data_IF_697238549707
#
_entry.id   IF_697238549707
#
_cell.length_a   1.000
_cell.length_b   1.000
_cell.length_c   1.000
_cell.angle_alpha   90.00
_cell.angle_beta   90.00
_cell.angle_gamma   90.00
#
_symmetry.space_group_name_H-M   'P 1'
#
loop_
_entity.id
_entity.type
_entity.pdbx_description
1 polymer ?
#
# COMPACT_ATOMS: atom_id res chain seq x y z
N UNK A 1 1.32 18.68 -4.18
CA UNK A 1 1.16 17.79 -5.11
C UNK A 1 1.10 16.12 -3.89
N UNK A 2 0.01 15.35 -3.13
CA UNK A 2 0.38 14.26 -2.56
C UNK A 2 1.28 13.75 -3.12
N UNK A 3 1.55 12.70 -2.79
CA UNK A 3 2.38 11.53 -3.38
C UNK A 3 2.27 10.21 -2.56
N UNK A 4 2.56 8.80 -3.43
CA UNK A 4 1.95 7.32 -2.98
C UNK A 4 3.05 6.44 -3.60
N UNK A 5 3.31 5.81 -2.43
CA UNK A 5 4.68 4.58 -3.48
C UNK A 5 3.61 3.47 -3.89
N UNK A 6 3.94 2.87 -4.59
CA UNK A 6 3.27 1.53 -4.96
C UNK A 6 4.44 0.80 -4.97
N UNK A 7 4.66 -0.86 -4.83
CA UNK A 7 5.45 -1.51 -5.06
C UNK A 7 4.59 -2.70 -5.98
N UNK A 8 5.03 -3.48 -6.40
CA UNK A 8 4.75 -4.75 -7.38
C UNK A 8 5.01 -6.07 -6.02
N UNK A 9 3.85 -6.49 -5.58
CA UNK A 9 4.24 -7.46 -4.62
C UNK A 9 3.76 -8.83 -4.76
N UNK A 10 3.50 -9.20 -6.18
CA UNK A 10 3.16 -10.59 -6.62
C UNK A 10 3.75 -10.25 -8.07
N UNK A 11 3.81 -11.97 -8.83
CA UNK A 11 4.26 -11.69 -10.28
C UNK A 11 3.43 -11.77 -11.23
N UNK A 12 3.56 -11.10 -12.37
CA UNK A 12 2.53 -11.04 -13.72
C UNK A 12 2.49 -11.95 -14.41
N UNK A 13 3.17 -13.43 -14.02
CA UNK A 13 2.82 -14.39 -15.11
C UNK A 13 1.46 -14.87 -14.76
N UNK A 14 0.81 -15.27 -15.97
CA UNK A 14 -0.86 -15.89 -15.96
C UNK A 14 -2.00 -14.75 -15.46
N UNK A 15 -1.62 -13.26 -14.94
CA UNK A 15 -1.97 -12.83 -14.93
C UNK A 15 -3.14 -12.06 -16.49
N UNK A 16 -4.15 -11.53 -16.31
CA UNK A 16 -4.80 -10.66 -17.60
C UNK A 16 -4.10 -9.78 -17.92
N UNK A 17 -4.27 -9.29 -19.10
CA UNK A 17 -3.33 -8.61 -19.79
C UNK A 17 -4.33 -7.10 -19.94
N UNK A 18 -4.93 -6.78 -19.46
CA UNK A 18 -5.63 -5.56 -18.37
C UNK A 18 -4.80 -5.33 -17.32
N UNK A 19 -4.63 -6.10 -16.33
CA UNK A 19 -3.83 -5.98 -15.33
C UNK A 19 -2.59 -5.87 -15.31
N UNK A 20 -1.99 -6.57 -16.29
CA UNK A 20 -0.51 -6.18 -16.28
C UNK A 20 -0.41 -4.69 -17.22
N UNK A 21 -1.28 -4.80 -17.91
CA UNK A 21 -1.01 -3.06 -18.52
C UNK A 21 -1.27 -1.91 -17.79
N UNK A 22 -1.94 -2.11 -16.57
CA UNK A 22 -2.33 -1.28 -15.53
C UNK A 22 -1.14 -1.33 -14.67
N UNK A 23 -0.18 -2.42 -14.18
CA UNK A 23 0.69 -2.43 -13.64
C UNK A 23 2.18 -1.46 -14.31
N UNK A 24 2.15 -2.09 -15.42
CA UNK A 24 3.17 -1.53 -16.38
C UNK A 24 3.21 0.03 -16.54
N UNK A 25 1.74 0.68 -16.38
CA UNK A 25 1.40 2.17 -16.52
C UNK A 25 1.68 2.37 -14.86
N UNK A 26 1.65 2.21 -14.26
CA UNK A 26 2.25 2.33 -12.96
C UNK A 26 3.85 2.42 -12.88
N UNK A 27 4.37 1.94 -13.85
CA UNK A 27 5.91 1.94 -14.18
C UNK A 27 6.98 0.60 -13.21
N UNK A 28 5.88 -0.14 -13.12
CA UNK A 28 6.56 -1.48 -12.37
C UNK A 28 6.43 -2.54 -13.53
N UNK A 29 7.93 -2.94 -13.21
CA UNK A 29 8.26 -3.97 -14.22
C UNK A 29 8.11 -5.29 -13.76
N UNK A 30 9.46 -5.48 -12.37
CA UNK A 30 9.67 -6.58 -12.31
C UNK A 30 9.35 -6.73 -10.53
N UNK A 31 9.04 -7.66 -10.03
CA UNK A 31 8.10 -8.09 -8.58
C UNK A 31 9.55 -7.17 -7.91
N UNK A 32 8.65 -6.77 -6.46
CA UNK A 32 9.29 -5.89 -5.71
C UNK A 32 10.00 -4.97 -6.23
N UNK A 33 9.46 -4.08 -6.90
CA UNK A 33 10.09 -2.49 -7.84
C UNK A 33 8.71 -2.12 -6.99
N UNK A 34 9.36 -0.61 -6.86
CA UNK A 34 8.87 0.23 -6.27
C UNK A 34 8.77 1.76 -6.72
N UNK A 35 8.27 2.67 -7.14
CA UNK A 35 7.68 3.91 -7.69
C UNK A 35 6.90 4.77 -6.94
N UNK A 36 7.21 5.78 -6.61
CA UNK A 36 7.07 7.39 -5.85
C UNK A 36 6.10 8.05 -7.33
N UNK A 37 4.81 7.97 -6.88
CA UNK A 37 3.75 8.56 -8.11
C UNK A 37 3.21 9.37 -7.40
N UNK A 38 2.31 10.64 -8.49
CA UNK A 38 1.64 11.59 -7.96
C UNK A 38 0.40 10.71 -7.15
N UNK A 39 -0.19 11.46 -6.42
CA UNK A 39 -1.81 10.85 -5.93
C UNK A 39 -2.95 11.85 -6.92
N UNK A 40 -2.98 11.24 -7.60
CA UNK A 40 -4.12 11.35 -8.96
C UNK A 40 -4.80 9.99 -8.71
N UNK A 41 -6.42 10.33 -9.70
CA UNK A 41 -7.41 9.15 -10.12
C UNK A 41 -6.76 8.44 -10.79
N UNK A 42 -5.97 8.94 -11.71
CA UNK A 42 -5.27 7.78 -12.87
C UNK A 42 -4.58 7.12 -12.41
N UNK A 43 -4.06 7.24 -11.14
CA UNK A 43 -3.09 6.18 -10.46
C UNK A 43 -3.68 5.49 -9.56
N UNK A 44 -4.75 6.06 -9.06
CA UNK A 44 -5.35 4.98 -8.20
C UNK A 44 -6.41 3.82 -9.30
N UNK A 45 -6.69 4.62 -10.08
CA UNK A 45 -7.63 3.62 -11.42
C UNK A 45 -6.49 2.84 -11.61
N UNK A 46 -5.66 2.69 -11.90
CA UNK A 46 -4.45 1.23 -12.57
C UNK A 46 -4.33 0.26 -11.08
N UNK A 47 -4.18 1.18 -9.77
CA UNK A 47 -4.23 0.50 -8.83
C UNK A 47 -5.34 -0.32 -8.11
N UNK A 48 -6.18 0.31 -8.25
CA UNK A 48 -7.60 -0.49 -8.33
C UNK A 48 -7.84 -1.94 -9.30
N UNK A 49 -7.69 -1.41 -10.87
CA UNK A 49 -7.28 -2.55 -11.68
C UNK A 49 -7.19 -3.53 -11.43
N UNK A 50 -5.05 -3.62 -10.40
CA UNK A 50 -4.14 -4.75 -10.20
C UNK A 50 -4.16 -4.90 -8.91
N UNK A 51 -5.26 -4.23 -7.98
CA UNK A 51 -5.61 -4.48 -6.61
C UNK A 51 -4.40 -5.61 -5.73
N UNK A 52 -4.96 -6.62 -6.35
CA UNK A 52 -4.35 -8.17 -6.03
C UNK A 52 -2.37 -8.07 -6.21
N UNK A 53 -2.53 -7.56 -6.98
CA UNK A 53 -0.62 -7.88 -7.77
C UNK A 53 0.27 -6.49 -6.73
N UNK A 54 -0.41 -4.77 -6.95
CA UNK A 54 0.20 -3.93 -5.78
C UNK A 54 -0.25 -3.88 -4.71
N UNK A 55 0.67 -3.17 -4.22
CA UNK A 55 0.32 -2.56 -3.03
C UNK A 55 0.63 -0.52 -2.90
N UNK A 56 0.18 -0.31 -1.74
CA UNK A 56 0.60 1.59 -1.74
C UNK A 56 1.40 1.69 -0.07
N UNK A 57 2.19 2.16 0.02
CA UNK A 57 3.35 1.62 1.12
C UNK A 57 2.38 2.84 2.39
N UNK A 58 2.64 2.00 3.27
CA UNK A 58 2.16 3.24 3.94
C UNK A 58 2.66 2.49 5.86
N UNK A 59 3.41 3.52 6.48
CA UNK A 59 3.93 3.87 7.56
C UNK A 59 2.61 3.88 9.03
N UNK A 60 2.82 3.09 9.51
CA UNK A 60 1.50 2.55 10.45
C UNK A 60 2.46 2.76 11.97
N UNK A 61 1.98 4.45 12.35
CA UNK A 61 2.66 4.21 14.35
C UNK A 61 1.44 3.80 14.76
N UNK A 62 2.06 2.40 15.99
CA UNK A 62 1.09 2.04 16.87
C UNK A 62 1.41 2.12 18.68
N UNK A 63 2.89 3.37 18.35
CA UNK A 63 2.88 3.93 19.56
C UNK A 63 2.03 4.34 20.72
N UNK A 64 0.75 4.89 20.04
CA UNK A 64 -0.24 5.90 20.71
C UNK A 64 -1.78 4.98 20.62
N UNK A 65 -2.56 5.39 21.65
CA UNK A 65 -3.96 4.56 21.71
C UNK A 65 -4.65 4.75 20.13
N UNK A 66 -4.17 5.77 19.44
CA UNK A 66 -5.17 5.85 18.53
C UNK A 66 -3.64 5.62 17.28
N UNK A 67 -4.11 4.60 15.96
CA UNK A 67 -2.83 4.49 15.49
C UNK A 67 -2.89 5.95 13.91
N UNK A 68 -1.69 6.20 14.21
CA UNK A 68 -1.05 7.32 12.59
C UNK A 68 -0.63 6.49 11.65
N UNK A 69 -1.52 6.53 10.72
CA UNK A 69 -0.81 6.42 9.37
C UNK A 69 -0.59 7.08 8.25
N UNK A 70 0.62 7.02 7.72
CA UNK A 70 1.29 8.46 6.69
C UNK A 70 1.44 7.75 5.64
N UNK A 71 1.97 7.88 4.70
CA UNK A 71 2.07 7.39 3.82
C UNK A 71 4.01 7.54 3.43
N UNK A 72 4.43 6.24 3.52
CA UNK A 72 5.70 5.42 3.22
C UNK A 72 6.03 6.47 1.82
N UNK A 73 7.16 7.20 1.73
CA UNK A 73 7.44 8.23 0.37
C UNK A 73 9.48 7.82 0.70
N UNK A 74 9.75 7.23 1.36
CA UNK A 74 11.27 6.68 1.66
C UNK A 74 11.86 6.39 -0.34
N UNK A 75 13.07 6.79 -0.89
CA UNK A 75 13.61 6.45 -1.17
C UNK A 75 14.12 5.28 -1.61
N UNK A 76 15.18 4.72 -0.40
CA UNK A 76 15.85 2.87 -0.31
C UNK A 76 15.24 2.04 -0.18
N UNK A 77 14.69 1.10 -1.03
CA UNK A 77 14.35 -0.22 -0.68
C UNK A 77 15.10 -1.02 0.11
N UNK A 78 15.36 -0.71 1.24
CA UNK A 78 16.26 -1.60 2.19
C UNK A 78 15.50 -2.35 2.92
N UNK A 79 14.71 -3.31 2.53
CA UNK A 79 14.29 -4.48 3.05
C UNK A 79 13.61 -5.43 2.07
N UNK A 80 13.26 -6.09 2.54
CA UNK A 80 12.35 -7.80 2.16
C UNK A 80 11.45 -7.53 2.67
N UNK A 81 10.18 -7.56 2.02
CA UNK A 81 8.84 -7.71 1.83
C UNK A 81 8.37 -9.42 2.06
N UNK A 82 7.74 -9.34 3.69
CA UNK A 82 7.62 -10.20 3.97
C UNK A 82 5.59 -10.41 4.45
N UNK A 83 5.31 -11.88 3.78
CA UNK A 83 3.80 -11.31 3.63
C UNK A 83 3.12 -12.54 4.84
N UNK A 84 2.23 -11.70 5.97
CA UNK A 84 1.79 -11.77 6.70
C UNK A 84 0.21 -12.02 6.71
N UNK A 85 -0.19 -13.15 6.96
CA UNK A 85 -1.93 -13.38 7.04
C UNK A 85 -2.26 -12.58 5.28
N UNK A 86 -1.99 -12.78 4.50
CA UNK A 86 -2.27 -11.80 3.61
C UNK A 86 -1.32 -10.66 3.62
N UNK A 87 -0.87 -9.85 4.40
CA UNK A 87 -0.59 -8.13 4.56
C UNK A 87 0.85 -8.20 4.07
N UNK A 88 1.47 -7.55 3.59
CA UNK A 88 3.06 -7.52 3.08
C UNK A 88 3.47 -6.34 3.98
N UNK A 89 4.68 -6.57 4.42
CA UNK A 89 5.16 -6.06 5.45
C UNK A 89 7.00 -5.89 5.47
N UNK A 90 7.82 -5.21 5.89
CA UNK A 90 9.57 -4.96 5.88
C UNK A 90 9.63 -5.29 7.52
N UNK A 91 8.72 -5.73 8.12
CA UNK A 91 8.97 -5.57 9.49
C UNK A 91 9.34 -4.38 10.12
N UNK A 92 9.37 -3.36 9.46
CA UNK A 92 9.89 -2.41 10.76
C UNK A 92 8.72 -1.02 10.30
N UNK A 93 7.44 -1.39 10.58
CA UNK A 93 6.71 -0.61 10.26
C UNK A 93 5.88 -0.28 8.96
N UNK A 94 6.37 -0.17 8.12
CA UNK A 94 5.57 -0.22 6.49
C UNK A 94 4.91 -1.51 6.34
N UNK A 95 4.08 -0.64 6.01
CA UNK A 95 2.61 -2.23 5.69
C UNK A 95 1.91 -1.61 4.13
N UNK A 96 2.33 -2.35 3.53
CA UNK A 96 1.36 -2.36 1.79
C UNK A 96 0.12 -2.97 1.92
N UNK A 97 -1.08 -2.47 1.24
CA UNK A 97 -2.54 -2.00 1.43
C UNK A 97 -2.58 -1.62 -0.27
N UNK A 98 -3.42 -2.17 -0.77
CA UNK A 98 -3.93 -1.93 -2.17
C UNK A 98 -5.12 -1.31 -1.73
N UNK A 99 -5.63 -1.14 -0.61
CA UNK A 99 -7.54 -0.71 -1.07
C UNK A 99 -7.36 0.11 0.43
N UNK A 100 -7.87 1.02 1.08
CA UNK A 100 -8.00 1.71 2.37
C UNK A 100 -8.95 0.29 3.14
N UNK A 101 -9.94 -0.20 2.64
CA UNK A 101 -10.51 -1.30 3.03
C UNK A 101 -9.73 -2.43 4.04
N UNK A 102 -8.45 -2.64 2.90
CA UNK A 102 -7.85 -3.67 3.52
C UNK A 102 -6.68 -3.59 4.87
N UNK A 103 -6.16 -2.08 4.26
CA UNK A 103 -5.90 -1.11 5.83
C UNK A 103 -6.61 -1.22 7.11
N UNK A 104 -7.97 -0.67 6.56
CA UNK A 104 -9.01 -0.38 7.73
C UNK A 104 -9.39 -1.45 8.68
N UNK A 105 -9.25 -2.94 7.39
CA UNK A 105 -10.04 -4.36 8.00
C UNK A 105 -8.91 -5.02 8.98
N UNK A 106 -7.53 -4.65 8.56
CA UNK A 106 -6.37 -4.93 9.32
C UNK A 106 -6.04 -3.90 10.83
N UNK A 107 -6.31 -3.11 11.16
CA UNK A 107 -6.41 -2.24 12.15
C UNK A 107 -7.67 -2.74 12.94
N UNK A 108 -8.64 -3.16 12.52
CA UNK A 108 -9.80 -3.82 13.42
C UNK A 108 -9.46 -5.35 13.85
N UNK A 109 -8.85 -5.77 13.09
CA UNK A 109 -8.24 -7.17 13.45
C UNK A 109 -7.41 -7.19 14.81
N UNK A 110 -6.48 -5.69 14.48
CA UNK A 110 -5.94 -5.55 15.75
C UNK A 110 -6.48 -4.92 16.93
N UNK A 111 -7.90 -4.74 16.87
CA UNK A 111 -8.51 -4.29 18.35
C UNK A 111 -8.83 -2.50 18.01
N UNK A 112 -8.33 -1.84 16.83
CA UNK A 112 -8.83 -0.56 16.73
C UNK A 112 -10.03 -0.42 16.44
N UNK A 113 -10.12 1.01 16.58
CA UNK A 113 -11.76 1.44 16.35
C UNK A 113 -11.90 2.77 15.41
N UNK A 114 -10.70 3.65 15.78
CA UNK A 114 -10.24 4.50 14.85
C UNK A 114 -9.00 4.84 14.20
N UNK A 115 -8.61 5.36 13.30
CA UNK A 115 -7.28 5.83 13.37
C UNK A 115 -7.30 7.39 12.61
N UNK A 116 -5.82 7.66 12.74
CA UNK A 116 -5.49 9.23 12.06
C UNK A 116 -4.90 9.14 10.60
N UNK A 117 -5.77 9.30 9.53
CA UNK A 117 -4.97 9.14 8.28
C UNK A 117 -4.12 9.95 7.65
N UNK A 118 -3.61 9.72 6.86
CA UNK A 118 -2.36 10.68 5.86
C UNK A 118 -2.93 12.18 5.41
N UNK A 119 -3.96 12.38 5.87
CA UNK A 119 -4.81 13.86 5.89
C UNK A 119 -4.29 14.25 7.44
N UNK A 120 -3.73 13.93 8.64
CA UNK A 120 -4.01 14.35 9.95
C UNK A 120 -5.66 14.00 10.73
N UNK A 121 -6.86 13.44 9.68
CA UNK A 121 -8.39 13.16 9.86
C UNK A 121 -8.05 12.13 10.72
N UNK A 122 -8.67 12.20 11.86
CA UNK A 122 -9.84 10.87 12.83
C UNK A 122 -10.66 9.88 11.67
N UNK A 123 -10.12 9.30 11.33
CA UNK A 123 -11.44 7.91 10.81
C UNK A 123 -11.91 7.09 12.20
N UNK A 124 -13.18 6.70 11.54
CA UNK A 124 -13.85 5.75 12.30
C UNK A 124 -13.85 4.46 11.46
N UNK A 125 -13.14 3.43 12.01
CA UNK A 125 -13.42 2.16 11.56
C UNK A 125 -14.02 0.75 11.18
#
# INVERSE_FOLDING_TARGET
MAKLKVKLLRGLAGEREEHVQAVKSLGLKKRGQERILEDNPSVWGNIRKAWHLVGVAYRIDFSKEVPVVERDLSEEPNYTVINKKGVFTDGKGVYYFSRVTDLEDFLKKKGYKKYVNWEGREVEL
#
